data_IF_358929580276
#
_entry.id   IF_358929580276
#
_cell.length_a   1.000
_cell.length_b   1.000
_cell.length_c   1.000
_cell.angle_alpha   90.00
_cell.angle_beta   90.00
_cell.angle_gamma   90.00
#
_symmetry.space_group_name_H-M   'P 1'
#
loop_
_entity.id
_entity.type
_entity.pdbx_description
1 polymer ?
#
# COMPACT_ATOMS: atom_id res chain seq x y z
N UNK A 1 12.32 -24.33 18.21
CA UNK A 1 11.84 -23.33 17.49
C UNK A 1 12.33 -22.17 16.83
N UNK A 2 14.50 -22.15 17.63
CA UNK A 2 15.03 -21.55 16.97
C UNK A 2 15.85 -22.47 15.54
N UNK A 3 15.78 -23.36 15.72
CA UNK A 3 16.56 -24.13 14.46
C UNK A 3 15.99 -24.50 13.13
N UNK A 4 14.88 -23.89 12.53
CA UNK A 4 14.19 -23.70 11.68
C UNK A 4 14.40 -22.80 10.66
N UNK A 5 14.86 -21.22 11.51
CA UNK A 5 15.60 -20.34 10.37
C UNK A 5 16.68 -20.29 9.88
N UNK A 6 17.70 -21.11 10.34
CA UNK A 6 19.23 -21.58 10.14
C UNK A 6 19.16 -21.91 8.12
N UNK A 7 18.04 -22.49 7.68
CA UNK A 7 18.40 -23.06 6.17
C UNK A 7 17.90 -22.19 5.30
N UNK A 8 17.44 -21.17 5.35
CA UNK A 8 16.74 -20.14 4.50
C UNK A 8 17.54 -18.60 4.06
N UNK A 9 18.60 -18.75 5.03
CA UNK A 9 19.45 -17.42 4.70
C UNK A 9 20.39 -18.11 5.26
N UNK A 10 21.90 -18.36 4.72
CA UNK A 10 22.78 -19.11 5.40
C UNK A 10 23.81 -18.26 6.47
N UNK A 11 23.36 -17.98 7.62
CA UNK A 11 24.69 -17.17 8.57
C UNK A 11 24.64 -18.14 9.42
N UNK A 12 26.11 -17.69 9.73
CA UNK A 12 26.86 -18.83 10.39
C UNK A 12 26.46 -18.54 12.07
N UNK A 13 25.99 -19.67 12.54
CA UNK A 13 25.87 -20.08 13.73
C UNK A 13 26.23 -19.50 14.69
N UNK A 14 26.09 -18.58 15.36
CA UNK A 14 26.98 -18.35 16.75
C UNK A 14 27.70 -16.59 16.49
N UNK A 15 27.09 -16.16 16.06
CA UNK A 15 27.15 -14.24 15.81
C UNK A 15 26.26 -13.96 17.64
N UNK A 16 26.93 -13.23 18.23
CA UNK A 16 26.20 -13.03 19.83
C UNK A 16 26.06 -11.59 18.75
N UNK A 17 24.39 -11.61 18.81
CA UNK A 17 23.54 -10.35 18.57
C UNK A 17 24.07 -8.88 19.28
N UNK A 18 24.91 -8.80 20.19
CA UNK A 18 25.17 -7.71 21.12
C UNK A 18 26.09 -7.17 20.17
N UNK A 19 27.67 -7.84 19.41
CA UNK A 19 28.13 -6.77 18.76
C UNK A 19 27.47 -6.09 17.35
N UNK A 20 26.27 -6.40 17.34
CA UNK A 20 25.37 -6.21 15.80
C UNK A 20 24.19 -5.02 16.13
N UNK A 21 24.16 -4.89 17.43
CA UNK A 21 23.71 -3.72 18.03
C UNK A 21 24.11 -2.59 17.87
N UNK A 22 25.37 -2.41 17.76
CA UNK A 22 25.96 -0.79 17.09
C UNK A 22 26.68 -1.03 15.75
N UNK A 23 26.86 0.67 15.22
CA UNK A 23 27.12 1.09 13.70
C UNK A 23 28.87 0.35 13.63
N UNK A 24 29.39 0.51 15.29
CA UNK A 24 30.67 0.03 15.25
C UNK A 24 31.14 -1.41 15.22
N UNK A 25 29.86 -1.72 15.62
CA UNK A 25 30.03 -3.68 15.71
C UNK A 25 29.66 -4.03 13.81
N UNK A 26 28.80 -3.65 13.46
CA UNK A 26 28.48 -4.00 12.05
C UNK A 26 29.76 -3.63 11.15
N UNK A 27 31.02 -2.55 11.64
CA UNK A 27 32.00 -2.04 10.65
C UNK A 27 32.92 -3.03 11.09
N UNK A 28 33.12 -3.33 12.29
CA UNK A 28 34.03 -4.25 12.48
C UNK A 28 33.79 -5.82 11.86
N UNK A 29 32.51 -6.31 12.05
CA UNK A 29 32.40 -7.72 11.21
C UNK A 29 32.60 -7.61 9.48
N UNK A 30 32.08 -6.33 8.67
CA UNK A 30 32.69 -6.43 7.38
C UNK A 30 34.39 -6.30 7.30
N UNK A 31 35.10 -5.65 8.03
CA UNK A 31 36.44 -5.37 7.87
C UNK A 31 37.01 -6.62 8.34
N UNK A 32 36.43 -7.60 9.25
CA UNK A 32 37.03 -9.45 9.46
C UNK A 32 36.09 -10.03 8.06
N UNK A 33 35.55 -9.63 7.22
CA UNK A 33 34.93 -10.47 6.36
C UNK A 33 33.66 -11.78 6.47
N UNK A 34 32.99 -11.00 7.71
CA UNK A 34 31.97 -12.07 8.57
C UNK A 34 31.12 -12.00 7.88
N UNK A 35 30.49 -10.79 7.45
CA UNK A 35 29.34 -10.22 6.42
C UNK A 35 29.56 -9.81 5.55
N UNK A 36 28.84 -10.29 4.52
CA UNK A 36 28.77 -8.89 2.71
C UNK A 36 28.29 -8.11 2.98
N UNK A 37 28.05 -7.29 1.90
CA UNK A 37 27.74 -5.98 1.70
C UNK A 37 26.20 -6.48 1.68
N UNK A 38 25.20 -7.18 1.09
CA UNK A 38 24.01 -7.28 0.92
C UNK A 38 23.57 -8.30 2.46
N UNK A 39 24.07 -8.83 3.36
CA UNK A 39 23.71 -9.20 4.34
C UNK A 39 23.71 -7.96 5.74
N UNK A 40 24.38 -6.69 5.42
CA UNK A 40 24.26 -5.77 6.02
C UNK A 40 23.49 -4.93 5.95
N UNK A 41 23.09 -4.81 4.10
CA UNK A 41 22.08 -3.98 3.97
C UNK A 41 20.74 -4.76 4.57
N UNK A 42 20.87 -6.08 4.90
CA UNK A 42 20.05 -6.69 5.12
C UNK A 42 19.49 -6.55 6.73
N UNK A 43 20.25 -6.35 7.27
CA UNK A 43 20.07 -6.11 8.77
C UNK A 43 20.30 -4.55 9.03
N UNK A 44 20.59 -4.01 8.60
CA UNK A 44 20.30 -2.01 7.93
C UNK A 44 18.78 -2.15 8.43
N UNK A 45 18.18 -2.75 6.98
CA UNK A 45 16.72 -2.51 6.22
C UNK A 45 15.87 -3.54 7.92
N UNK A 46 16.15 -4.40 8.72
CA UNK A 46 15.74 -5.19 9.47
C UNK A 46 15.29 -3.92 10.69
N UNK A 47 16.66 -3.91 11.08
CA UNK A 47 17.10 -3.09 12.31
C UNK A 47 16.07 -1.81 11.88
N UNK A 48 16.42 -1.08 10.96
CA UNK A 48 15.62 0.21 10.70
C UNK A 48 14.01 -0.59 10.73
N UNK A 49 13.80 -0.72 10.10
CA UNK A 49 12.17 -2.02 10.15
C UNK A 49 12.27 -1.90 12.01
N UNK A 50 12.97 -2.87 12.51
CA UNK A 50 12.33 -3.03 14.07
C UNK A 50 12.48 -1.62 15.01
N UNK A 51 12.58 -0.51 14.89
CA UNK A 51 13.03 0.82 15.47
C UNK A 51 11.70 1.84 15.28
N UNK A 52 11.03 1.67 13.96
CA UNK A 52 10.17 2.00 13.35
C UNK A 52 9.20 1.03 13.68
N UNK A 53 8.97 0.23 13.41
CA UNK A 53 7.96 -0.92 14.15
C UNK A 53 7.49 -0.40 15.59
N UNK A 54 8.47 -0.66 16.16
CA UNK A 54 8.50 -0.05 17.73
C UNK A 54 7.71 1.06 17.70
N UNK A 55 7.87 1.86 17.00
CA UNK A 55 7.09 3.61 17.16
C UNK A 55 5.53 3.41 16.52
N UNK A 56 5.67 2.33 15.27
CA UNK A 56 4.04 2.40 14.64
C UNK A 56 3.14 1.13 15.30
N UNK A 57 3.82 0.33 16.24
CA UNK A 57 3.34 -0.56 17.09
C UNK A 57 3.25 0.69 18.92
N UNK A 58 3.70 1.86 19.08
CA UNK A 58 2.88 2.62 19.68
C UNK A 58 2.07 3.56 19.28
N UNK A 59 2.04 3.86 17.62
CA UNK A 59 0.62 4.63 17.15
C UNK A 59 -0.25 3.66 16.85
N UNK A 60 0.45 2.21 16.24
CA UNK A 60 -0.90 1.54 16.12
C UNK A 60 -1.32 1.27 17.44
N UNK A 61 -0.73 1.14 18.75
CA UNK A 61 -1.19 1.27 20.09
C UNK A 61 -2.54 1.78 20.77
N UNK A 62 -2.61 2.76 19.67
CA UNK A 62 -3.77 3.58 19.85
C UNK A 62 -4.80 3.48 18.80
N UNK A 63 -4.09 2.86 18.01
CA UNK A 63 -5.40 2.06 17.10
C UNK A 63 -5.38 0.54 16.90
N UNK A 64 -4.96 -0.12 17.75
CA UNK A 64 -5.02 -1.18 18.54
C UNK A 64 -6.61 -2.17 18.41
N UNK A 65 -7.49 -1.10 18.64
CA UNK A 65 -9.13 -1.88 18.22
C UNK A 65 -9.25 -1.99 17.24
N UNK A 66 -8.66 -1.25 16.36
CA UNK A 66 -9.18 -1.59 14.52
C UNK A 66 -8.07 -2.32 14.31
N UNK A 67 -7.16 -1.96 14.29
CA UNK A 67 -6.14 -3.14 14.07
C UNK A 67 -6.28 -4.96 14.37
N UNK A 68 -6.14 -4.99 16.07
CA UNK A 68 -6.63 -6.04 16.47
C UNK A 68 -7.84 -6.59 15.81
N UNK A 69 -9.02 -5.91 16.04
CA UNK A 69 -10.61 -5.96 15.64
C UNK A 69 -10.19 -6.73 14.00
N UNK A 70 -9.13 -6.36 12.95
CA UNK A 70 -9.18 -6.68 11.71
C UNK A 70 -8.38 -8.32 11.90
N UNK A 71 -7.29 -8.48 13.10
CA UNK A 71 -6.77 -9.83 13.21
C UNK A 71 -7.57 -11.11 14.41
N UNK A 72 -8.19 -10.44 14.88
CA UNK A 72 -8.94 -11.37 15.83
C UNK A 72 -10.25 -11.35 15.64
N UNK A 73 -11.23 -10.74 14.71
CA UNK A 73 -12.37 -11.55 13.79
C UNK A 73 -11.55 -13.10 13.32
N UNK A 74 -11.79 -14.08 14.26
CA UNK A 74 -11.85 -14.99 13.77
C UNK A 74 -12.21 -15.69 12.14
N UNK A 75 -11.89 -15.09 11.21
CA UNK A 75 -12.66 -15.17 9.90
C UNK A 75 -13.58 -16.38 9.13
N UNK A 76 -14.88 -16.71 10.26
CA UNK A 76 -15.21 -18.04 9.69
C UNK A 76 -16.23 -17.50 8.70
N UNK A 77 -16.92 -18.21 7.39
CA UNK A 77 -17.05 -18.31 6.23
C UNK A 77 -18.27 -17.34 5.70
N UNK A 78 -18.80 -17.12 6.93
CA UNK A 78 -20.16 -15.55 6.94
C UNK A 78 -19.91 -14.49 6.75
N UNK A 79 -18.50 -13.72 6.96
CA UNK A 79 -18.43 -12.69 6.73
C UNK A 79 -18.24 -12.14 5.41
N UNK A 80 -18.10 -13.13 4.06
CA UNK A 80 -17.35 -12.73 2.98
C UNK A 80 -19.27 -12.41 1.83
N UNK A 81 -19.95 -12.58 2.78
CA UNK A 81 -21.02 -12.04 2.28
C UNK A 81 -21.50 -10.47 2.42
N UNK A 82 -21.01 -9.79 3.39
CA UNK A 82 -20.86 -8.25 3.70
C UNK A 82 -19.86 -7.11 2.19
N UNK A 83 -18.79 -8.15 2.02
CA UNK A 83 -17.93 -7.65 1.60
C UNK A 83 -18.56 -6.43 0.02
N UNK A 84 -18.32 -5.18 -0.06
CA UNK A 84 -19.26 -4.72 -1.44
C UNK A 84 -18.86 -5.04 -2.59
N UNK A 85 -18.93 -5.50 -3.75
CA UNK A 85 -18.34 -5.09 -5.03
C UNK A 85 -18.02 -4.00 -5.60
N UNK A 86 -16.43 -3.99 -5.51
CA UNK A 86 -15.56 -2.67 -5.94
C UNK A 86 -16.08 -2.56 -7.92
N UNK A 87 -16.38 -3.34 -8.25
CA UNK A 87 -17.05 -3.36 -9.84
C UNK A 87 -18.37 -2.21 -9.76
N UNK A 88 -19.60 -2.55 -9.22
CA UNK A 88 -20.67 -2.09 -8.97
C UNK A 88 -20.30 -1.00 -8.03
N UNK A 89 -19.55 -0.84 -7.14
CA UNK A 89 -19.65 0.61 -6.81
C UNK A 89 -19.02 1.80 -7.48
N UNK A 90 -17.93 1.08 -8.41
CA UNK A 90 -17.23 2.17 -9.58
C UNK A 90 -18.49 2.47 -10.67
N UNK A 91 -18.89 1.56 -11.26
CA UNK A 91 -20.24 1.55 -12.08
C UNK A 91 -21.04 2.68 -11.82
N UNK A 92 -21.75 2.66 -10.39
CA UNK A 92 -22.59 3.63 -9.66
C UNK A 92 -22.19 4.86 -9.64
N UNK A 93 -20.95 4.99 -8.89
CA UNK A 93 -20.03 6.14 -9.01
C UNK A 93 -20.03 6.76 -9.85
N UNK A 94 -19.71 5.98 -11.57
CA UNK A 94 -19.26 6.95 -12.48
C UNK A 94 -20.30 7.39 -13.28
N UNK A 95 -21.44 6.30 -13.56
CA UNK A 95 -22.26 6.66 -13.99
C UNK A 95 -23.39 8.03 -13.62
N UNK A 96 -23.36 8.42 -12.35
CA UNK A 96 -23.85 9.93 -12.32
C UNK A 96 -22.68 11.15 -12.20
N UNK A 97 -21.11 10.76 -12.14
CA UNK A 97 -20.37 11.74 -12.20
C UNK A 97 -19.82 12.64 -13.57
N UNK A 98 -19.40 13.77 -13.15
CA UNK A 98 -19.26 14.81 -14.30
C UNK A 98 -18.30 13.77 -14.90
N UNK A 99 -18.26 14.06 -16.65
CA UNK A 99 -17.76 13.37 -17.19
C UNK A 99 -17.45 11.65 -17.44
N UNK A 100 -18.36 11.43 -16.76
CA UNK A 100 -18.35 9.50 -15.71
C UNK A 100 -16.66 9.54 -15.39
N UNK A 101 -16.41 10.26 -14.62
CA UNK A 101 -15.34 9.91 -14.00
C UNK A 101 -15.32 10.26 -12.69
N UNK A 102 -14.21 9.25 -11.92
CA UNK A 102 -13.99 9.20 -10.48
C UNK A 102 -12.45 9.74 -10.17
N UNK A 103 -12.51 10.08 -8.82
CA UNK A 103 -11.01 10.01 -7.94
C UNK A 103 -11.00 8.79 -7.33
N UNK A 104 -9.50 7.78 -7.56
CA UNK A 104 -9.82 6.77 -6.78
C UNK A 104 -8.43 6.75 -5.70
N UNK A 105 -8.64 6.74 -4.94
CA UNK A 105 -7.37 7.03 -3.59
C UNK A 105 -7.26 5.59 -2.96
N UNK A 106 -5.83 4.66 -3.24
CA UNK A 106 -5.78 3.53 -3.10
C UNK A 106 -4.08 3.87 -1.57
N UNK A 107 -4.59 3.02 -0.56
CA UNK A 107 -3.94 2.87 0.23
C UNK A 107 -3.38 1.14 0.59
N UNK A 108 -2.11 1.09 0.38
CA UNK A 108 -0.94 -0.35 0.23
C UNK A 108 -1.69 -1.05 -0.81
N UNK A 109 -2.07 -1.85 -0.59
CA UNK A 109 -2.70 -2.77 -1.39
C UNK A 109 -3.97 -2.24 -2.36
N UNK A 110 -5.06 -2.01 -1.33
CA UNK A 110 -5.79 -0.75 -2.45
C UNK A 110 -5.24 0.01 -3.68
N UNK A 111 -4.19 0.58 -3.42
CA UNK A 111 -3.30 1.54 -4.26
C UNK A 111 -3.07 0.34 -5.39
N UNK A 112 -2.82 -0.80 -5.41
CA UNK A 112 -2.71 -1.21 -6.30
C UNK A 112 -4.08 -2.03 -6.81
N UNK A 113 -5.08 -1.75 -7.19
CA UNK A 113 -6.39 -2.02 -6.82
C UNK A 113 -6.94 -0.71 -8.12
N UNK A 114 -6.18 0.39 -7.02
CA UNK A 114 -7.11 1.55 -8.04
C UNK A 114 -6.13 1.92 -9.06
N UNK A 115 -4.78 1.53 -9.19
CA UNK A 115 -4.14 1.53 -10.29
C UNK A 115 -4.68 0.53 -11.20
N UNK A 116 -4.57 -0.48 -10.81
CA UNK A 116 -5.03 -1.58 -11.93
C UNK A 116 -6.30 -1.46 -12.76
N UNK A 117 -7.09 -0.50 -11.83
CA UNK A 117 -8.14 0.10 -12.33
C UNK A 117 -8.40 1.20 -13.55
N UNK A 118 -7.96 1.60 -13.03
CA UNK A 118 -7.22 3.25 -13.81
C UNK A 118 -6.22 2.96 -14.98
N UNK A 119 -5.57 2.17 -15.21
CA UNK A 119 -4.86 1.40 -16.35
C UNK A 119 -5.66 0.91 -17.34
N UNK A 120 -6.69 0.23 -16.53
CA UNK A 120 -7.98 -0.54 -17.46
C UNK A 120 -8.82 0.51 -18.15
N UNK A 121 -9.22 0.96 -17.44
CA UNK A 121 -10.61 2.29 -17.53
C UNK A 121 -10.18 3.72 -17.20
N UNK A 122 -8.98 4.38 -18.18
CA UNK A 122 -8.43 5.36 -18.15
C UNK A 122 -9.89 6.59 -18.16
N UNK A 123 -10.87 6.30 -18.88
CA UNK A 123 -11.90 7.33 -19.19
C UNK A 123 -12.60 7.34 -18.25
N UNK A 124 -12.29 6.73 -16.99
CA UNK A 124 -13.29 6.67 -15.82
C UNK A 124 -12.68 6.90 -14.71
N UNK A 125 -11.51 7.76 -14.71
CA UNK A 125 -10.62 7.76 -13.79
C UNK A 125 -9.83 9.60 -14.13
N UNK A 126 -10.72 10.24 -13.43
CA UNK A 126 -9.39 11.84 -13.47
C UNK A 126 -8.10 11.90 -12.53
N UNK A 127 -8.04 10.68 -11.62
CA UNK A 127 -7.03 11.00 -10.41
C UNK A 127 -6.68 9.89 -9.41
N UNK A 128 -5.87 8.80 -9.83
CA UNK A 128 -5.24 7.90 -9.02
C UNK A 128 -4.18 7.92 -7.85
N UNK A 129 -4.81 8.45 -6.80
CA UNK A 129 -3.95 8.54 -5.76
C UNK A 129 -3.46 7.55 -4.92
N UNK A 130 -2.50 6.98 -4.96
CA UNK A 130 -1.69 5.85 -4.56
C UNK A 130 -0.77 6.08 -3.47
N UNK A 131 -1.26 5.56 -2.01
CA UNK A 131 -0.80 5.91 -0.80
C UNK A 131 0.01 4.79 -0.34
N UNK A 132 1.48 5.13 0.00
CA UNK A 132 2.37 3.50 0.26
C UNK A 132 1.99 2.42 -0.27
N UNK A 133 2.08 2.21 -1.80
CA UNK A 133 1.69 1.39 -2.69
C UNK A 133 2.78 0.23 -2.71
N UNK A 134 2.45 -0.69 -2.79
CA UNK A 134 3.61 -2.13 -3.51
C UNK A 134 3.78 -1.74 -4.75
N UNK A 135 4.05 -0.77 -5.07
CA UNK A 135 4.28 -0.49 -6.74
C UNK A 135 5.12 -1.10 -7.98
N UNK A 136 6.11 -2.27 -6.86
CA UNK A 136 6.96 -3.45 -7.29
C UNK A 136 7.08 -4.62 -6.53
N UNK A 137 5.86 -4.58 -5.39
CA UNK A 137 5.37 -5.76 -4.86
C UNK A 137 5.77 -5.38 -3.38
N UNK A 138 6.28 -6.25 -2.30
CA UNK A 138 7.04 -6.37 -1.34
C UNK A 138 7.94 -7.43 -1.09
N UNK A 139 8.97 -7.15 0.03
CA UNK A 139 9.52 -8.12 0.50
C UNK A 139 8.93 -8.84 1.79
N UNK A 140 8.14 -7.47 2.30
CA UNK A 140 7.42 -7.82 3.68
C UNK A 140 6.03 -9.24 3.78
N UNK A 141 5.79 -9.09 1.97
CA UNK A 141 4.70 -10.24 1.88
C UNK A 141 5.54 -11.59 2.54
N UNK A 142 6.30 -11.36 2.24
CA UNK A 142 6.97 -12.99 2.32
C UNK A 142 7.01 -13.17 4.40
N UNK A 143 6.83 -12.00 4.88
CA UNK A 143 6.47 -11.96 6.38
C UNK A 143 4.86 -11.94 6.58
N UNK A 144 4.37 -11.38 5.72
CA UNK A 144 2.87 -11.96 5.24
C UNK A 144 2.44 -13.57 5.61
N UNK A 145 3.21 -14.24 4.66
CA UNK A 145 3.65 -15.39 4.85
C UNK A 145 3.58 -16.11 5.81
N UNK A 146 4.30 -15.65 6.86
CA UNK A 146 4.81 -16.31 7.95
C UNK A 146 4.37 -15.92 9.17
N UNK A 147 3.27 -14.71 9.32
CA UNK A 147 2.81 -14.13 10.11
C UNK A 147 1.23 -15.31 10.46
N UNK A 148 0.50 -15.72 9.20
CA UNK A 148 -0.09 -16.11 8.67
C UNK A 148 -0.41 -17.33 9.15
N UNK A 149 0.19 -18.14 10.30
CA UNK A 149 -0.02 -19.03 11.00
C UNK A 149 -1.25 -20.37 10.67
N UNK A 150 -2.17 -19.69 9.72
CA UNK A 150 -3.56 -20.23 9.63
C UNK A 150 -3.88 -20.03 7.98
N UNK A 151 -3.38 -20.41 6.96
CA UNK A 151 -4.43 -21.07 6.05
C UNK A 151 -4.89 -19.67 5.13
N UNK A 152 -4.57 -18.42 5.78
CA UNK A 152 -5.46 -17.45 4.83
C UNK A 152 -4.42 -16.91 3.67
N UNK A 153 -4.28 -18.03 3.08
CA UNK A 153 -3.32 -17.67 1.62
C UNK A 153 -4.53 -17.25 0.55
N UNK A 154 -4.53 -15.54 0.85
CA UNK A 154 -4.80 -15.08 -0.41
C UNK A 154 -4.28 -14.66 -1.35
N UNK A 155 -4.98 -14.94 -2.54
CA UNK A 155 -3.89 -14.28 -4.19
C UNK A 155 -3.27 -12.88 -3.89
N UNK A 156 -3.93 -11.96 -3.27
CA UNK A 156 -3.46 -10.89 -3.41
C UNK A 156 -2.35 -10.59 -2.53
N UNK A 157 -1.81 -11.81 -1.86
CA UNK A 157 -0.99 -11.86 -1.43
C UNK A 157 0.73 -12.12 -2.20
N UNK A 158 0.05 -13.20 -2.63
CA UNK A 158 0.63 -13.58 -3.96
C UNK A 158 1.51 -12.83 -5.19
N UNK A 159 0.42 -12.09 -5.03
CA UNK A 159 0.60 -11.03 -6.21
C UNK A 159 1.29 -9.68 -5.87
N UNK A 160 1.47 -9.59 -4.90
CA UNK A 160 2.41 -8.83 -3.88
C UNK A 160 3.56 -8.69 -3.66
N UNK A 161 4.09 -10.21 -4.07
CA UNK A 161 5.71 -10.69 -3.99
C UNK A 161 6.47 -9.93 -5.20
N UNK A 162 7.39 -9.64 -4.34
CA UNK A 162 8.44 -9.11 -5.43
C UNK A 162 8.73 -9.75 -6.76
N UNK A 163 8.83 -9.21 -7.92
CA UNK A 163 8.87 -10.04 -9.11
C UNK A 163 7.92 -10.51 -9.18
N UNK A 164 6.81 -10.75 -8.80
CA UNK A 164 4.98 -11.21 -9.42
C UNK A 164 5.19 -10.44 -10.88
N UNK A 165 4.75 -11.65 -11.88
CA UNK A 165 4.41 -11.29 -13.34
C UNK A 165 3.14 -10.46 -13.67
N UNK A 166 2.22 -10.38 -12.76
CA UNK A 166 1.15 -9.14 -13.09
C UNK A 166 2.10 -8.18 -12.23
N UNK A 167 2.64 -8.14 -11.38
CA UNK A 167 2.97 -6.43 -10.82
C UNK A 167 3.89 -6.08 -12.27
N UNK A 168 4.93 -7.05 -12.82
CA UNK A 168 5.65 -6.82 -14.08
C UNK A 168 5.23 -6.41 -15.01
N UNK A 169 3.88 -6.86 -15.35
CA UNK A 169 3.21 -6.40 -16.43
C UNK A 169 2.68 -5.36 -16.12
N UNK A 170 2.27 -4.92 -15.03
CA UNK A 170 0.97 -3.12 -14.40
C UNK A 170 2.42 -2.46 -14.69
N UNK A 171 3.26 -2.98 -14.49
CA UNK A 171 4.70 -1.17 -14.23
C UNK A 171 4.80 -1.60 -16.18
N UNK A 172 4.96 -2.39 -17.06
CA UNK A 172 5.10 -2.49 -18.36
C UNK A 172 3.75 -1.80 -18.87
N UNK A 173 2.51 -1.65 -18.43
CA UNK A 173 1.44 -1.53 -19.34
C UNK A 173 1.46 0.23 -19.15
N UNK A 174 2.12 0.36 -17.32
CA UNK A 174 1.89 1.84 -16.89
C UNK A 174 2.47 2.29 -18.30
N UNK A 175 4.07 2.56 -18.19
CA UNK A 175 5.19 2.55 -19.24
C UNK A 175 4.30 2.87 -20.82
N UNK A 176 3.84 1.74 -21.35
CA UNK A 176 3.59 1.70 -22.93
C UNK A 176 2.23 2.65 -22.94
N UNK A 177 1.25 2.70 -21.95
CA UNK A 177 0.21 3.15 -21.87
C UNK A 177 0.56 4.92 -21.71
N UNK A 178 1.08 5.48 -21.51
CA UNK A 178 1.00 6.53 -20.83
C UNK A 178 0.64 7.36 -20.90
N UNK A 179 0.86 7.68 -22.49
CA UNK A 179 0.27 8.86 -24.14
C UNK A 179 -1.50 8.29 -23.60
N UNK A 180 -1.94 6.85 -23.39
CA UNK A 180 -3.23 7.21 -23.46
C UNK A 180 -4.24 7.64 -21.94
N UNK A 181 -3.29 7.54 -21.09
CA UNK A 181 -3.51 7.78 -19.87
C UNK A 181 -3.58 9.47 -19.78
N UNK A 182 -2.90 10.33 -20.47
CA UNK A 182 -2.64 11.47 -20.89
C UNK A 182 -3.76 12.28 -21.34
N UNK A 183 -4.09 11.66 -22.73
CA UNK A 183 -5.17 11.69 -23.61
C UNK A 183 -6.26 11.98 -22.94
N UNK A 184 -6.60 10.59 -22.18
CA UNK A 184 -7.95 10.36 -21.84
C UNK A 184 -7.57 10.70 -19.85
N UNK A 185 -6.46 12.33 -19.61
CA UNK A 185 -6.35 12.97 -18.52
C UNK A 185 -6.50 12.32 -16.97
N UNK A 186 -6.37 11.08 -17.30
CA UNK A 186 -5.85 10.35 -15.93
C UNK A 186 -4.64 10.49 -15.46
N UNK A 187 -4.32 11.21 -14.33
CA UNK A 187 -3.45 11.59 -13.55
C UNK A 187 -2.85 10.36 -12.55
N UNK A 188 -1.86 9.77 -12.49
CA UNK A 188 -1.06 9.41 -11.10
C UNK A 188 -0.46 9.88 -10.32
N UNK A 189 -0.46 9.96 -9.19
CA UNK A 189 -0.07 10.58 -7.86
C UNK A 189 0.44 9.48 -6.84
N UNK A 190 1.41 9.54 -6.44
CA UNK A 190 2.12 8.53 -5.79
C UNK A 190 2.77 9.37 -4.29
N UNK A 191 1.90 9.28 -3.35
CA UNK A 191 2.35 9.56 -1.93
C UNK A 191 3.61 8.40 -1.29
N UNK A 192 4.51 8.70 -0.94
CA UNK A 192 5.53 7.90 -0.47
C UNK A 192 5.72 7.84 1.18
N UNK A 193 5.88 7.11 1.75
CA UNK A 193 6.50 7.42 2.78
C UNK A 193 7.80 6.46 3.01
N UNK A 194 8.69 7.50 3.38
CA UNK A 194 10.47 7.45 3.51
C UNK A 194 10.88 6.20 4.19
N UNK A 195 10.35 6.33 5.36
CA UNK A 195 10.60 4.92 6.13
C UNK A 195 9.31 4.02 6.46
N UNK A 196 8.69 3.60 5.75
CA UNK A 196 7.91 2.62 5.39
C UNK A 196 8.55 1.53 5.35
N UNK A 197 8.25 0.65 6.62
CA UNK A 197 8.45 -0.19 7.18
C UNK A 197 7.93 -1.84 6.35
N UNK A 198 7.14 -1.67 5.40
CA UNK A 198 6.13 -3.00 4.84
C UNK A 198 6.34 -2.58 3.29
N UNK A 199 6.62 -1.56 2.87
CA UNK A 199 7.13 -1.12 1.56
C UNK A 199 8.21 -0.04 1.28
N UNK A 200 9.30 -0.88 1.66
CA UNK A 200 10.40 -0.18 1.76
C UNK A 200 10.82 0.34 0.37
N UNK A 201 11.96 1.24 -0.10
CA UNK A 201 12.40 1.44 -0.84
C UNK A 201 13.43 0.42 -1.40
N UNK A 202 13.59 -0.29 -2.51
CA UNK A 202 12.65 0.83 -3.69
C UNK A 202 11.37 0.48 -4.41
N UNK A 203 10.89 -0.68 -3.08
CA UNK A 203 9.41 -1.43 -3.66
C UNK A 203 8.27 -0.53 -4.24
N UNK A 204 8.19 1.21 -3.10
CA UNK A 204 6.78 1.83 -3.20
C UNK A 204 7.23 3.08 -4.62
N UNK A 205 8.22 3.00 -5.28
CA UNK A 205 8.93 3.63 -6.31
C UNK A 205 7.65 3.42 -7.74
N UNK A 206 6.68 4.76 -8.34
CA UNK A 206 6.60 4.51 -9.28
C UNK A 206 6.76 5.00 -10.39
N UNK A 207 8.18 5.28 -11.24
CA UNK A 207 8.67 6.11 -12.11
C UNK A 207 7.75 7.10 -13.37
N UNK A 208 7.70 7.87 -13.93
CA UNK A 208 6.85 8.60 -14.73
C UNK A 208 5.22 9.01 -14.34
N UNK A 209 5.18 9.00 -12.91
CA UNK A 209 4.27 9.73 -12.00
C UNK A 209 3.67 11.47 -12.45
N UNK A 210 1.98 12.09 -12.34
CA UNK A 210 2.52 13.53 -13.17
C UNK A 210 2.57 13.78 -11.22
N UNK A 211 2.40 12.89 -10.30
CA UNK A 211 3.31 14.26 -9.56
C UNK A 211 3.70 12.83 -8.35
N UNK A 212 5.17 13.55 -7.22
CA UNK A 212 5.47 12.41 -6.30
C UNK A 212 5.40 13.09 -4.91
N UNK A 213 5.02 12.44 -3.96
CA UNK A 213 5.02 12.97 -2.43
C UNK A 213 5.68 12.38 -2.02
N UNK A 214 7.37 12.96 -1.14
CA UNK A 214 7.66 11.66 -0.57
C UNK A 214 8.38 12.68 1.11
N UNK A 215 7.89 11.85 2.18
CA UNK A 215 7.85 12.22 3.25
C UNK A 215 8.50 11.42 4.12
N UNK A 216 9.69 12.11 4.55
CA UNK A 216 10.52 11.17 5.98
C UNK A 216 9.59 11.61 7.35
N UNK A 217 10.09 10.52 8.03
CA UNK A 217 8.56 10.28 9.25
C UNK A 217 8.08 9.50 9.39
N UNK A 218 7.69 9.26 7.94
CA UNK A 218 6.22 8.43 8.15
C UNK A 218 6.91 7.10 7.80
N UNK A 219 6.11 5.67 8.39
CA UNK A 219 6.08 4.66 8.20
C UNK A 219 4.82 4.29 7.62
N UNK A 220 3.98 2.73 7.02
CA UNK A 220 3.32 2.36 6.51
C UNK A 220 1.91 3.10 6.91
N UNK A 221 1.57 2.41 8.36
CA UNK A 221 0.59 2.90 8.98
C UNK A 221 0.15 4.71 8.98
N UNK A 222 1.26 4.83 9.48
CA UNK A 222 1.46 6.74 9.56
C UNK A 222 1.06 7.57 8.50
N UNK A 223 1.38 6.74 7.40
CA UNK A 223 1.01 7.40 6.35
C UNK A 223 -0.53 7.87 5.98
N UNK A 224 -1.26 6.94 6.23
CA UNK A 224 -2.85 7.11 5.85
C UNK A 224 -3.46 8.14 6.78
N UNK A 225 -2.81 8.19 8.41
CA UNK A 225 -3.47 9.49 8.91
C UNK A 225 -2.61 10.66 9.00
N UNK A 226 -1.62 10.89 8.18
CA UNK A 226 -0.71 11.79 8.49
C UNK A 226 -1.77 13.43 7.54
N UNK A 227 -1.61 13.95 8.52
CA UNK A 227 -1.98 15.06 7.95
C UNK A 227 -1.45 15.95 6.64
N UNK A 228 -0.46 15.34 6.00
CA UNK A 228 0.30 15.33 4.52
C UNK A 228 -0.63 14.95 3.99
N UNK A 229 -1.51 13.64 4.03
CA UNK A 229 -2.26 12.83 3.10
C UNK A 229 -2.88 13.97 2.47
N UNK A 230 -4.01 14.03 3.83
CA UNK A 230 -5.02 15.41 3.80
C UNK A 230 -4.90 16.22 2.83
N UNK A 231 -3.57 17.44 3.12
CA UNK A 231 -3.20 18.42 2.26
C UNK A 231 -2.64 18.22 1.04
N UNK A 232 -2.23 17.39 0.57
CA UNK A 232 -2.11 16.69 -0.89
C UNK A 232 -2.79 16.10 -1.41
N UNK A 233 -3.63 15.03 -1.36
CA UNK A 233 -4.96 14.99 -1.32
C UNK A 233 -6.08 15.91 -2.28
N UNK A 234 -6.39 16.97 -1.09
CA UNK A 234 -7.17 18.12 -1.40
C UNK A 234 -6.40 18.94 -2.57
N UNK A 235 -5.35 19.22 -2.21
CA UNK A 235 -4.12 19.93 -3.22
C UNK A 235 -4.36 19.09 -4.73
N UNK A 236 -4.48 17.94 -5.05
CA UNK A 236 -4.46 17.33 -6.28
C UNK A 236 -5.78 17.18 -6.97
N UNK A 237 -6.53 17.37 -5.77
CA UNK A 237 -8.53 17.65 -6.06
C UNK A 237 -8.75 18.84 -6.78
N UNK A 238 -8.13 20.02 -6.06
CA UNK A 238 -8.30 21.37 -6.71
C UNK A 238 -7.83 22.22 -7.36
N UNK A 239 -6.43 22.05 -7.70
CA UNK A 239 -5.22 22.60 -8.36
C UNK A 239 -5.72 21.86 -9.89
N UNK A 240 -6.02 20.85 -9.97
CA UNK A 240 -6.12 19.78 -11.35
C UNK A 240 -7.68 19.47 -11.98
N UNK A 241 -8.64 20.16 -11.21
CA UNK A 241 -10.07 20.44 -11.82
C UNK A 241 -10.93 21.16 -11.34
N UNK A 242 -11.58 22.08 -12.11
CA UNK A 242 -12.79 22.57 -11.57
C UNK A 242 -14.17 21.71 -11.19
N UNK A 243 -13.95 20.64 -11.79
CA UNK A 243 -14.88 19.54 -10.91
C UNK A 243 -14.80 18.98 -9.75
N UNK A 244 -15.27 19.12 -9.52
CA UNK A 244 -15.64 17.47 -8.51
C UNK A 244 -15.89 16.40 -8.21
N UNK A 245 -15.14 15.45 -8.64
CA UNK A 245 -15.77 13.78 -9.32
C UNK A 245 -15.99 13.00 -7.70
N UNK A 246 -16.88 12.40 -7.81
CA UNK A 246 -16.63 11.21 -6.74
C UNK A 246 -15.70 10.58 -6.06
N UNK A 247 -15.04 10.32 -4.91
CA UNK A 247 -13.75 9.55 -4.53
C UNK A 247 -14.00 8.81 -4.06
N UNK A 248 -13.67 7.49 -4.66
CA UNK A 248 -13.65 6.31 -3.69
C UNK A 248 -12.01 5.92 -3.12
N UNK A 249 -12.04 5.60 -1.56
CA UNK A 249 -11.42 4.69 -0.56
C UNK A 249 -11.10 3.69 -1.10
N UNK A 250 -10.08 3.09 -1.38
CA UNK A 250 -9.93 1.47 -1.28
C UNK A 250 -8.68 0.95 -0.44
N UNK A 251 -9.14 0.67 0.59
CA UNK A 251 -8.14 -0.01 2.07
C UNK A 251 -7.05 -0.73 1.77
N UNK A 252 -6.42 -1.26 2.34
CA UNK A 252 -5.36 -2.46 2.27
C UNK A 252 -5.38 -3.64 2.97
N UNK A 253 -4.68 -4.38 2.92
CA UNK A 253 -4.50 -6.03 3.46
C UNK A 253 -4.62 -6.10 4.94
N UNK A 254 -5.19 -6.56 5.36
CA UNK A 254 -5.60 -6.97 7.09
C UNK A 254 -6.35 -5.81 7.50
N UNK A 255 -6.82 -4.57 6.71
CA UNK A 255 -7.97 -3.32 7.45
C UNK A 255 -9.33 -3.13 6.61
N UNK A 256 -10.19 -2.39 7.01
CA UNK A 256 -11.46 -1.97 6.14
C UNK A 256 -11.80 -0.45 5.91
N UNK A 257 -12.47 -0.13 5.70
CA UNK A 257 -13.05 1.29 5.26
C UNK A 257 -12.50 1.94 6.70
N UNK A 258 -12.49 1.25 7.70
CA UNK A 258 -12.20 2.48 8.87
C UNK A 258 -10.90 3.15 9.01
N UNK A 259 -9.79 2.86 8.42
CA UNK A 259 -8.59 3.14 8.04
C UNK A 259 -8.32 4.60 7.60
N UNK A 260 -9.94 4.78 6.91
CA UNK A 260 -9.75 6.01 6.70
C UNK A 260 -10.62 7.24 7.23
N UNK A 261 -10.74 6.61 8.82
CA UNK A 261 -11.36 7.59 9.22
C UNK A 261 -11.28 8.87 9.68
N UNK A 262 -10.45 8.89 10.23
CA UNK A 262 -9.18 10.20 10.24
C UNK A 262 -9.05 11.38 9.27
N UNK A 263 -9.00 10.89 8.10
CA UNK A 263 -8.85 11.82 6.73
C UNK A 263 -10.53 12.16 6.32
N UNK A 264 -11.30 11.31 6.78
CA UNK A 264 -12.84 11.32 6.70
C UNK A 264 -13.34 12.73 7.50
N UNK A 265 -12.48 12.73 8.55
CA UNK A 265 -13.05 13.65 9.69
C UNK A 265 -12.34 15.41 9.49
N UNK A 266 -11.24 14.72 8.81
CA UNK A 266 -10.38 16.51 8.36
C UNK A 266 -11.26 17.01 6.97
N UNK A 267 -11.72 15.89 5.99
CA UNK A 267 -12.53 16.58 5.28
C UNK A 267 -13.35 17.08 5.49
N UNK A 268 -14.47 15.81 6.17
CA UNK A 268 -15.66 17.09 6.92
C UNK A 268 -15.70 18.31 7.93
N UNK A 269 -14.50 18.32 8.39
CA UNK A 269 -14.07 19.56 9.11
C UNK A 269 -13.85 21.00 8.16
N UNK A 270 -13.14 21.16 7.07
CA UNK A 270 -12.27 21.80 6.25
C UNK A 270 -12.84 21.62 4.90
N UNK A 271 -13.24 20.99 4.39
CA UNK A 271 -13.75 20.85 2.78
C UNK A 271 -15.41 19.49 3.02
N UNK A 272 -16.37 20.39 3.59
CA UNK A 272 -17.45 19.42 3.42
C UNK A 272 -18.43 18.86 2.12
N UNK A 273 -18.08 19.90 1.04
CA UNK A 273 -18.43 19.79 -0.29
C UNK A 273 -17.50 18.59 -1.36
N UNK A 274 -16.27 18.41 -0.73
CA UNK A 274 -15.37 17.23 -0.78
C UNK A 274 -16.00 16.08 0.07
N UNK A 275 -16.20 15.99 0.90
CA UNK A 275 -16.25 14.99 2.25
C UNK A 275 -17.73 14.08 1.67
N UNK A 276 -18.75 14.90 1.33
CA UNK A 276 -19.85 14.60 0.89
C UNK A 276 -19.62 13.82 -0.16
N UNK A 277 -18.69 14.17 -1.16
CA UNK A 277 -18.02 12.79 -2.18
C UNK A 277 -17.75 11.58 -2.15
N UNK A 278 -17.38 11.38 -0.60
CA UNK A 278 -16.06 10.29 -0.40
C UNK A 278 -17.17 9.12 0.21
N UNK A 279 -16.47 7.96 -0.56
CA UNK A 279 -17.10 6.65 -0.42
C UNK A 279 -15.85 5.85 -0.16
N UNK A 280 -16.00 5.46 0.96
CA UNK A 280 -14.76 4.69 1.56
C UNK A 280 -15.62 2.74 1.36
N UNK A 281 -15.52 1.96 1.00
CA UNK A 281 -16.00 0.39 0.92
C UNK A 281 -15.08 -0.57 1.54
N UNK A 282 -15.93 -1.67 2.29
CA UNK A 282 -15.00 -2.73 2.76
C UNK A 282 -15.28 -3.67 1.96
N UNK A 283 -13.86 -4.03 1.14
CA UNK A 283 -13.84 -5.14 0.13
C UNK A 283 -13.00 -6.33 0.21
N UNK A 284 -13.38 -7.58 -0.68
CA UNK A 284 -12.43 -8.53 -0.39
C UNK A 284 -11.43 -8.94 -0.70
N UNK A 285 -10.37 -8.10 0.02
CA UNK A 285 -9.01 -8.10 -0.68
C UNK A 285 -8.01 -9.20 -0.33
N UNK A 286 -9.11 -10.31 -0.26
CA UNK A 286 -8.11 -11.71 -0.66
C UNK A 286 -8.14 -12.18 -1.56
N UNK A 287 -9.02 -11.46 -2.36
CA UNK A 287 -9.16 -12.13 -4.09
C UNK A 287 -8.21 -11.49 -4.85
N UNK A 288 -8.14 -11.45 -5.84
CA UNK A 288 -6.72 -10.91 -6.82
C UNK A 288 -7.14 -9.70 -7.13
N UNK A 289 -6.16 -8.92 -7.37
CA UNK A 289 -6.67 -7.16 -8.01
C UNK A 289 -7.43 -7.70 -9.11
N UNK A 290 -8.64 -6.66 -8.78
CA UNK A 290 -9.90 -7.17 -9.78
C UNK A 290 -9.72 -7.14 -11.37
N UNK A 291 -8.85 -6.01 -11.68
CA UNK A 291 -8.50 -5.50 -12.96
C UNK A 291 -7.23 -5.99 -13.96
N UNK A 292 -7.48 -7.34 -14.19
CA UNK A 292 -6.27 -8.36 -14.49
C UNK A 292 -6.46 -8.14 -16.36
N UNK A 293 -5.15 -6.58 -16.90
CA UNK A 293 -5.71 -7.27 -18.21
C UNK A 293 -5.33 -8.39 -19.13
N UNK A 294 -5.17 -9.66 -18.93
CA UNK A 294 -5.24 -11.00 -19.40
C UNK A 294 -6.78 -11.90 -18.99
N UNK A 295 -7.85 -11.25 -18.78
CA UNK A 295 -8.91 -12.08 -18.47
C UNK A 295 -9.88 -11.10 -18.48
N UNK A 296 -10.73 -10.74 -19.87
CA UNK A 296 -11.76 -10.61 -20.28
C UNK A 296 -11.78 -10.38 -21.91
N UNK A 297 -11.74 -11.45 -22.54
CA UNK A 297 -11.91 -11.31 -24.24
C UNK A 297 -12.28 -12.18 -24.25
#
# INVERSE_FOLDING_TARGET
>A
MVAQLDDIVGFPVGLQVEAAGTIRGVYSLLQQGTLNLEQVLGLTIVRKTTVNFTRELLYAGEQVPCVLKGFTRNKGPKQYEEYDDIRKTIDMLVENAPDNKMVIVGYSLGGLHARAYAQQYPEHVALCFMVATPQKGTPTAIIGRLLIFANAYGQSVEQMMPNNPWIRELNRQYQRHRAIFEEHGTRFVNFRAEHDELVPQPYSELPHVDAEYRFGGLGHLSAIHSARLYHHLVKEIRDNSDKLYPILLLHGFGVDEHIFKRLRRQLEQHHPDIAERVHAISYDYTKPVLFNGASQR
#
